data_IF_250199210129
#
_entry.id   IF_250199210129
#
_cell.length_a   1.000
_cell.length_b   1.000
_cell.length_c   1.000
_cell.angle_alpha   90.00
_cell.angle_beta   90.00
_cell.angle_gamma   90.00
#
_symmetry.space_group_name_H-M   'P 1'
#
loop_
_entity.id
_entity.type
_entity.pdbx_description
1 polymer ?
#
# COMPACT_ATOMS: atom_id res chain seq x y z
N UNK A 1 12.62 -28.32 18.53
CA UNK A 1 11.76 -27.88 18.90
C UNK A 1 11.18 -29.66 19.95
N UNK A 2 10.72 -29.30 21.51
CA UNK A 2 9.70 -30.25 21.68
C UNK A 2 8.50 -30.27 21.98
N UNK A 3 8.03 -28.80 21.92
CA UNK A 3 6.90 -28.08 21.99
C UNK A 3 6.61 -26.61 21.94
N UNK A 4 5.29 -26.21 22.09
CA UNK A 4 4.85 -24.89 21.75
C UNK A 4 4.16 -24.56 22.93
N UNK A 5 4.73 -23.03 23.91
CA UNK A 5 4.16 -22.86 24.79
C UNK A 5 2.74 -21.81 24.40
N UNK A 6 1.63 -22.22 24.73
CA UNK A 6 0.27 -21.09 23.54
C UNK A 6 -0.35 -20.74 25.14
N UNK A 7 -1.13 -19.46 24.94
CA UNK A 7 -2.12 -18.64 25.76
C UNK A 7 -3.32 -18.93 24.82
N UNK A 8 -4.82 -19.26 25.61
CA UNK A 8 -5.84 -18.76 24.80
C UNK A 8 -6.38 -17.96 26.03
N UNK A 9 -6.99 -16.41 25.83
CA UNK A 9 -7.80 -16.43 26.90
C UNK A 9 -6.82 -16.05 28.61
N UNK A 10 -7.21 -16.68 29.54
CA UNK A 10 -6.35 -16.57 30.81
C UNK A 10 -5.87 -17.99 30.79
N UNK A 11 -6.14 -18.78 30.06
CA UNK A 11 -5.40 -20.14 30.11
C UNK A 11 -4.10 -20.43 29.59
N UNK A 12 -3.01 -21.07 29.55
CA UNK A 12 -2.04 -20.98 29.18
C UNK A 12 -1.65 -22.91 29.75
N UNK A 13 -0.36 -23.18 28.50
CA UNK A 13 0.10 -24.27 28.39
C UNK A 13 0.92 -24.87 27.92
N UNK A 14 1.27 -26.06 27.36
CA UNK A 14 3.01 -26.42 26.69
C UNK A 14 2.11 -27.37 26.00
N UNK A 15 2.12 -27.15 24.15
CA UNK A 15 1.49 -28.40 23.63
C UNK A 15 2.53 -29.23 23.21
N UNK A 16 3.18 -30.28 23.18
CA UNK A 16 4.50 -30.62 23.12
C UNK A 16 4.17 -31.44 21.78
N UNK A 17 5.06 -31.34 21.06
CA UNK A 17 5.17 -31.81 19.50
C UNK A 17 6.54 -31.82 18.65
N UNK A 18 6.72 -32.87 17.88
CA UNK A 18 8.11 -32.98 17.07
C UNK A 18 8.35 -31.79 16.15
N UNK A 19 6.99 -31.26 15.62
CA UNK A 19 7.58 -30.09 14.89
C UNK A 19 6.80 -28.95 14.95
N UNK A 20 6.79 -27.97 14.83
CA UNK A 20 6.35 -26.24 14.92
C UNK A 20 6.48 -25.89 13.28
N UNK A 21 5.26 -25.48 12.41
CA UNK A 21 5.78 -24.52 11.16
C UNK A 21 5.06 -22.54 11.76
N UNK A 22 5.61 -21.91 11.99
CA UNK A 22 5.14 -20.61 11.87
C UNK A 22 5.22 -19.98 10.41
N UNK A 23 3.98 -19.15 10.45
CA UNK A 23 2.95 -18.65 9.60
C UNK A 23 1.94 -17.27 10.00
N UNK A 24 2.74 -16.97 11.14
CA UNK A 24 2.04 -15.67 11.42
C UNK A 24 1.89 -14.48 10.73
N UNK A 25 2.75 -14.40 9.40
CA UNK A 25 2.81 -13.35 8.48
C UNK A 25 4.23 -12.21 8.72
N UNK A 26 3.67 -11.17 8.51
CA UNK A 26 4.93 -9.94 8.57
C UNK A 26 4.70 -9.14 9.82
N UNK A 27 5.48 -8.38 9.82
CA UNK A 27 5.11 -7.17 11.05
C UNK A 27 5.16 -5.62 10.58
N UNK A 28 4.14 -5.68 9.68
CA UNK A 28 3.72 -4.19 9.19
C UNK A 28 2.56 -2.97 9.39
N UNK A 29 2.26 -3.93 10.73
CA UNK A 29 1.42 -3.54 11.37
C UNK A 29 1.73 -2.84 13.05
N UNK A 30 3.14 -3.30 13.09
CA UNK A 30 3.63 -3.29 14.37
C UNK A 30 4.15 -1.48 14.62
N UNK A 31 3.41 -0.80 15.38
CA UNK A 31 3.95 0.53 15.76
C UNK A 31 4.32 0.57 17.52
N UNK A 32 4.61 -0.74 18.05
CA UNK A 32 4.91 -0.68 19.58
C UNK A 32 6.97 -0.38 19.54
N UNK A 33 6.79 0.16 20.48
CA UNK A 33 8.24 0.74 21.14
C UNK A 33 9.40 -0.77 20.42
N UNK A 34 9.07 -1.32 20.82
CA UNK A 34 9.63 -3.03 20.66
C UNK A 34 9.37 -3.33 19.03
N UNK A 35 9.00 -2.64 18.20
CA UNK A 35 8.40 -3.19 16.92
C UNK A 35 9.92 -3.62 16.18
N UNK A 36 9.96 -4.64 15.15
CA UNK A 36 10.78 -4.67 13.88
C UNK A 36 10.80 -3.51 13.03
N UNK A 37 9.69 -2.59 13.00
CA UNK A 37 9.61 -1.82 12.53
C UNK A 37 10.44 -0.35 12.88
N UNK A 38 10.02 -0.02 13.69
CA UNK A 38 11.08 1.20 15.06
C UNK A 38 13.01 0.35 14.58
N UNK A 39 13.16 -0.61 15.25
CA UNK A 39 14.66 -1.49 14.97
C UNK A 39 15.21 -1.12 13.51
N UNK A 40 14.77 -1.51 12.69
CA UNK A 40 15.40 -1.88 11.02
C UNK A 40 14.62 -0.88 10.65
N UNK A 41 13.84 0.20 10.35
CA UNK A 41 13.17 1.03 9.08
C UNK A 41 12.25 2.06 10.28
N UNK A 42 12.91 3.18 11.35
CA UNK A 42 11.94 3.64 11.67
C UNK A 42 11.55 5.25 10.65
N UNK A 43 12.47 5.20 9.59
CA UNK A 43 10.95 6.14 8.03
C UNK A 43 10.12 5.81 7.76
N UNK A 44 9.78 4.62 8.18
CA UNK A 44 8.37 4.24 7.65
C UNK A 44 7.50 4.55 8.89
N UNK A 45 7.76 4.92 9.90
CA UNK A 45 6.45 4.55 11.09
C UNK A 45 5.53 5.64 10.82
N UNK A 46 6.01 6.67 9.35
CA UNK A 46 4.74 8.32 10.11
C UNK A 46 4.34 7.55 8.77
N UNK A 47 3.80 6.67 8.11
CA UNK A 47 3.09 5.81 6.81
C UNK A 47 2.36 4.88 7.67
N UNK A 48 0.83 5.15 7.23
CA UNK A 48 -0.79 4.18 7.82
C UNK A 48 0.22 2.58 7.27
N UNK A 49 -0.76 1.86 7.69
CA UNK A 49 -0.84 0.28 6.92
C UNK A 49 -2.10 -0.30 6.13
N UNK A 50 -1.86 -1.18 5.42
CA UNK A 50 -2.59 -1.89 4.69
C UNK A 50 -2.93 -3.35 5.62
N UNK A 51 -2.29 -3.39 6.69
CA UNK A 51 -1.76 -4.88 7.26
C UNK A 51 -3.50 -4.74 8.10
N UNK A 52 -3.60 -5.92 9.08
CA UNK A 52 -4.33 -6.12 9.88
C UNK A 52 -4.12 -5.86 10.90
N UNK A 53 -4.44 -5.47 12.31
CA UNK A 53 -3.79 -5.11 13.47
C UNK A 53 -3.42 -6.36 14.31
N UNK A 54 -2.83 -7.65 13.69
CA UNK A 54 -2.36 -8.44 13.86
C UNK A 54 -1.12 -8.90 13.29
N UNK A 55 -0.66 -8.12 12.15
CA UNK A 55 0.34 -8.26 11.56
C UNK A 55 1.63 -7.47 12.40
N UNK A 56 2.24 -7.94 13.63
CA UNK A 56 2.87 -7.07 14.27
C UNK A 56 3.81 -8.22 14.62
N UNK A 57 4.61 -9.09 13.82
CA UNK A 57 6.03 -9.99 13.89
C UNK A 57 6.29 -10.75 15.10
N UNK A 58 5.16 -10.72 15.78
CA UNK A 58 5.18 -11.80 16.96
C UNK A 58 6.14 -13.27 16.21
N UNK A 59 5.81 -13.67 15.50
CA UNK A 59 6.64 -14.88 15.12
C UNK A 59 7.42 -14.60 15.09
N UNK A 60 8.74 -13.76 13.88
CA UNK A 60 9.51 -13.43 14.06
C UNK A 60 10.44 -13.21 15.37
N UNK A 61 9.61 -12.52 16.28
CA UNK A 61 10.44 -12.21 17.74
C UNK A 61 10.62 -13.15 18.15
N UNK A 62 9.75 -14.71 18.20
CA UNK A 62 10.14 -15.53 18.86
C UNK A 62 10.95 -16.29 18.01
N UNK A 63 11.30 -16.19 16.77
CA UNK A 63 12.40 -16.83 16.33
C UNK A 63 13.83 -15.97 16.17
N UNK A 64 13.64 -15.02 16.34
CA UNK A 64 15.03 -14.31 17.36
C UNK A 64 15.47 -14.83 18.32
N UNK A 65 14.45 -14.99 18.86
CA UNK A 65 14.17 -15.71 20.76
C UNK A 65 15.18 -16.95 20.49
N UNK A 66 14.61 -17.67 19.39
CA UNK A 66 15.00 -19.24 19.66
C UNK A 66 15.99 -19.05 18.81
N UNK A 67 17.00 -18.01 18.55
CA UNK A 67 18.41 -18.24 17.77
C UNK A 67 18.38 -18.21 16.16
N UNK A 68 16.82 -18.04 15.29
CA UNK A 68 16.70 -18.05 14.37
C UNK A 68 17.92 -17.08 13.52
N UNK A 69 18.01 -17.11 12.20
CA UNK A 69 18.79 -15.93 11.39
C UNK A 69 17.79 -15.25 11.11
N UNK A 70 17.99 -13.85 11.00
CA UNK A 70 17.19 -13.00 10.00
C UNK A 70 17.73 -12.18 8.92
N UNK A 71 16.92 -12.12 7.85
CA UNK A 71 17.64 -12.12 6.61
C UNK A 71 16.33 -10.27 6.30
N UNK A 72 17.34 -9.44 5.68
CA UNK A 72 16.75 -8.32 5.02
C UNK A 72 15.69 -7.52 5.95
N UNK A 73 15.43 -7.27 7.16
CA UNK A 73 14.69 -6.94 7.94
C UNK A 73 14.04 -5.48 7.58
N UNK A 74 15.38 -4.74 6.88
CA UNK A 74 15.55 -3.49 6.62
C UNK A 74 14.33 -3.04 5.20
N UNK A 75 13.86 -4.64 4.22
CA UNK A 75 13.28 -4.06 3.24
C UNK A 75 12.07 -4.48 3.54
N UNK A 76 11.16 -3.60 3.80
CA UNK A 76 9.87 -3.21 4.00
C UNK A 76 9.86 -2.04 2.58
N UNK A 77 8.12 -2.86 2.06
CA UNK A 77 7.49 -2.07 0.96
C UNK A 77 6.50 -0.91 1.24
N UNK A 78 6.45 -0.12 0.74
CA UNK A 78 5.54 0.55 1.24
C UNK A 78 4.75 0.97 -0.35
N UNK A 79 3.46 0.30 -0.53
CA UNK A 79 2.53 1.05 -1.53
C UNK A 79 1.73 2.51 -1.62
N UNK A 80 2.08 2.85 -2.88
CA UNK A 80 1.95 4.07 -2.97
C UNK A 80 0.35 4.46 -2.76
N UNK A 81 -0.48 3.68 -2.90
CA UNK A 81 -1.98 4.14 -2.68
C UNK A 81 -2.83 3.38 -1.64
N UNK A 82 -3.00 3.79 -0.74
CA UNK A 82 -3.84 3.04 0.26
C UNK A 82 -5.00 4.46 0.37
N UNK A 83 -6.61 3.88 0.92
CA UNK A 83 -7.36 4.83 0.52
C UNK A 83 -7.59 5.53 1.70
N UNK A 84 -7.58 6.66 1.97
CA UNK A 84 -7.47 7.82 3.18
C UNK A 84 -9.46 8.31 3.08
N UNK A 85 -9.91 6.90 4.39
CA UNK A 85 -11.53 6.99 4.84
C UNK A 85 -11.54 8.91 4.67
N UNK A 86 -12.65 9.64 4.03
CA UNK A 86 -13.00 11.08 4.54
C UNK A 86 -13.85 10.75 5.56
N UNK A 87 -14.49 9.94 5.97
CA UNK A 87 -14.83 10.01 7.55
C UNK A 87 -13.84 9.43 8.59
N UNK A 88 -13.08 8.70 8.52
CA UNK A 88 -12.19 8.28 9.66
C UNK A 88 -10.57 8.72 8.66
N UNK A 89 -9.94 9.86 8.58
CA UNK A 89 -8.66 10.08 7.84
C UNK A 89 -7.70 9.60 8.46
N UNK A 90 -8.18 9.98 9.96
CA UNK A 90 -6.92 9.81 10.99
C UNK A 90 -6.70 8.05 11.08
N UNK A 91 -7.09 6.88 10.69
CA UNK A 91 -7.53 5.94 11.15
C UNK A 91 -5.87 5.61 10.57
N UNK A 92 -5.12 4.49 10.82
CA UNK A 92 -3.62 4.22 10.67
C UNK A 92 -3.86 2.84 9.78
N UNK A 93 -5.07 1.96 9.90
CA UNK A 93 -5.17 0.75 8.79
C UNK A 93 -6.35 1.50 8.16
N UNK A 94 -5.58 1.31 6.37
CA UNK A 94 -6.58 1.65 5.64
C UNK A 94 -6.36 0.50 4.48
N UNK A 95 -7.94 0.60 3.73
CA UNK A 95 -7.67 -0.19 2.25
C UNK A 95 -7.32 0.09 1.42
N UNK A 96 -6.41 -1.04 1.05
CA UNK A 96 -5.97 -0.90 -0.58
C UNK A 96 -6.82 -0.56 -1.88
N UNK A 97 -5.98 0.91 -2.26
CA UNK A 97 -6.41 1.02 -3.79
C UNK A 97 -5.65 0.50 -4.48
N UNK A 98 -6.62 -0.65 -4.95
CA UNK A 98 -5.98 -2.11 -5.97
C UNK A 98 -5.26 -1.07 -7.31
N UNK A 99 -4.22 -1.57 -7.46
CA UNK A 99 -3.07 -1.44 -8.41
C UNK A 99 -3.85 -1.36 -10.06
N UNK A 100 -4.76 -2.07 -10.39
CA UNK A 100 -5.84 -1.95 -11.69
C UNK A 100 -6.29 -0.85 -11.33
N UNK A 101 -6.73 0.12 -10.90
CA UNK A 101 -7.03 1.47 -10.96
C UNK A 101 -6.18 2.30 -11.85
N UNK A 102 -4.80 2.78 -11.33
CA UNK A 102 -3.45 2.97 -12.25
C UNK A 102 -3.34 2.20 -13.34
N UNK A 103 -3.44 1.04 -13.05
CA UNK A 103 -3.43 0.40 -14.45
C UNK A 103 -4.61 0.51 -15.76
N UNK A 104 -5.81 0.82 -15.07
CA UNK A 104 -6.53 0.89 -16.03
C UNK A 104 -6.85 2.17 -16.88
N UNK A 105 -5.84 3.33 -15.82
CA UNK A 105 -5.52 4.24 -16.83
C UNK A 105 -6.06 5.91 -16.04
N UNK A 106 -6.25 5.16 -14.28
CA UNK A 106 -6.52 6.39 -13.61
C UNK A 106 -5.09 7.26 -13.28
N UNK A 107 -5.17 8.48 -12.77
CA UNK A 107 -3.99 9.54 -12.80
C UNK A 107 -4.10 9.95 -11.07
N UNK A 108 -2.75 10.01 -11.02
CA UNK A 108 -2.60 10.69 -9.25
C UNK A 108 -2.15 11.95 -10.16
N UNK A 109 -3.12 12.81 -8.65
CA UNK A 109 -3.21 13.66 -9.12
C UNK A 109 -2.93 14.86 -7.64
N UNK A 110 -1.64 15.67 -7.64
CA UNK A 110 -1.47 16.46 -6.19
C UNK A 110 -2.52 17.44 -5.52
N UNK A 111 -2.97 17.59 -4.63
CA UNK A 111 -3.94 18.78 -3.77
C UNK A 111 -3.72 19.92 -4.75
N UNK A 112 -2.52 20.74 -5.87
CA UNK A 112 -2.83 21.41 -6.34
C UNK A 112 -3.51 21.22 -8.06
N UNK A 113 -4.08 20.45 -8.19
CA UNK A 113 -4.30 19.53 -9.33
C UNK A 113 -3.38 19.03 -10.51
N UNK A 114 -2.83 18.72 -10.08
CA UNK A 114 -1.32 18.47 -11.26
C UNK A 114 -1.54 17.06 -10.99
N UNK A 115 -0.68 16.74 -11.95
CA UNK A 115 -0.06 15.41 -12.30
C UNK A 115 1.33 15.53 -11.55
N UNK A 116 1.88 14.41 -11.85
CA UNK A 116 3.00 14.43 -10.84
C UNK A 116 4.41 13.34 -11.29
N UNK A 117 3.86 12.28 -12.22
CA UNK A 117 4.50 10.86 -11.73
C UNK A 117 3.74 9.73 -13.13
N UNK A 118 4.54 8.94 -13.50
CA UNK A 118 3.94 8.07 -13.97
C UNK A 118 3.64 6.47 -13.00
N UNK A 119 2.10 6.58 -13.45
CA UNK A 119 1.38 6.00 -12.26
C UNK A 119 1.45 3.92 -12.66
N UNK A 120 2.35 3.95 -13.75
CA UNK A 120 2.77 2.60 -13.72
C UNK A 120 3.94 2.15 -13.62
N UNK A 121 4.94 3.40 -12.71
CA UNK A 121 6.32 3.02 -12.43
C UNK A 121 5.70 2.13 -11.29
N UNK A 122 7.52 1.45 -10.40
CA UNK A 122 7.62 0.72 -9.72
C UNK A 122 6.76 1.43 -8.59
N UNK A 123 6.43 0.79 -7.25
CA UNK A 123 5.74 0.97 -5.83
C UNK A 123 7.08 1.98 -5.21
N UNK A 124 8.12 1.74 -5.36
CA UNK A 124 9.10 2.80 -4.48
C UNK A 124 9.34 4.26 -5.39
N UNK A 125 9.26 4.15 -6.71
CA UNK A 125 9.42 5.02 -7.79
C UNK A 125 8.38 5.86 -7.90
N UNK A 126 6.78 5.20 -7.43
CA UNK A 126 5.58 6.03 -7.26
C UNK A 126 5.52 6.64 -6.07
N UNK A 127 5.58 6.11 -4.91
CA UNK A 127 6.18 6.35 -3.69
C UNK A 127 6.89 7.59 -3.16
N UNK A 128 8.22 7.56 -3.81
CA UNK A 128 9.10 8.65 -3.62
C UNK A 128 8.76 9.72 -4.50
N UNK A 129 8.26 9.75 -5.69
CA UNK A 129 7.48 10.97 -6.30
C UNK A 129 6.18 11.92 -5.60
N UNK A 130 5.70 10.92 -4.91
CA UNK A 130 4.67 11.27 -3.65
C UNK A 130 5.07 12.31 -3.04
N UNK A 131 6.75 11.59 -1.59
CA UNK A 131 7.06 12.48 -1.27
C UNK A 131 7.83 13.65 -1.37
N UNK A 132 8.34 13.65 -2.56
CA UNK A 132 9.19 14.92 -3.43
C UNK A 132 7.69 15.72 -3.34
N UNK A 133 6.90 15.68 -3.90
CA UNK A 133 5.78 16.54 -3.97
C UNK A 133 5.24 17.46 -2.80
N UNK A 134 4.79 15.81 -1.95
CA UNK A 134 4.37 16.05 -0.74
C UNK A 134 4.44 14.95 0.59
N UNK A 135 5.26 15.76 1.93
CA UNK A 135 5.91 14.72 2.33
C UNK A 135 5.61 15.62 3.61
N UNK A 136 4.42 16.54 3.95
CA UNK A 136 3.69 16.86 4.92
C UNK A 136 2.39 16.27 5.54
N UNK A 137 1.58 16.59 4.46
CA UNK A 137 0.10 16.17 4.42
C UNK A 137 0.31 14.75 3.92
N UNK A 138 0.80 14.20 2.80
CA UNK A 138 0.82 12.53 2.01
C UNK A 138 -0.37 12.24 1.82
N UNK A 139 -1.63 13.54 1.33
CA UNK A 139 -2.43 13.37 0.62
C UNK A 139 -3.00 13.59 -0.87
N UNK A 140 -3.11 12.52 -1.66
CA UNK A 140 -2.95 12.78 -3.25
C UNK A 140 -4.81 12.21 -3.36
N UNK A 141 -4.65 12.38 -5.10
CA UNK A 141 -6.16 11.74 -5.18
C UNK A 141 -5.71 11.25 -6.69
N UNK A 142 -6.62 10.07 -6.80
CA UNK A 142 -6.49 9.08 -7.56
C UNK A 142 -7.98 10.10 -8.02
N UNK A 143 -7.57 9.90 -9.69
CA UNK A 143 -8.98 10.33 -10.76
C UNK A 143 -9.29 9.57 -11.90
N UNK A 144 -10.52 8.80 -11.86
CA UNK A 144 -10.44 8.15 -12.87
C UNK A 144 -11.91 8.59 -14.08
N UNK A 145 -12.06 8.33 -15.54
CA UNK A 145 -13.22 8.69 -15.70
C UNK A 145 -13.92 7.17 -15.75
N UNK A 146 -15.00 7.34 -16.36
CA UNK A 146 -16.31 6.41 -16.36
C UNK A 146 -15.50 5.18 -17.06
N UNK A 147 -14.88 5.23 -18.55
CA UNK A 147 -14.18 3.66 -18.98
C UNK A 147 -13.07 3.13 -17.74
N UNK A 148 -12.13 3.58 -17.71
CA UNK A 148 -11.37 3.42 -15.85
C UNK A 148 -12.25 2.64 -15.14
N UNK A 149 -13.19 3.36 -14.52
CA UNK A 149 -13.77 2.43 -13.47
C UNK A 149 -14.38 1.76 -13.99
N UNK A 150 -15.11 1.33 -15.14
CA UNK A 150 -15.62 0.09 -15.72
C UNK A 150 -15.49 -0.77 -15.94
N UNK A 151 -13.42 -0.33 -16.33
CA UNK A 151 -12.86 -1.74 -16.28
C UNK A 151 -11.98 -2.11 -15.25
N UNK A 152 -12.27 -1.12 -14.12
CA UNK A 152 -11.91 -1.77 -12.57
C UNK A 152 -13.21 -2.02 -11.47
N UNK A 153 -14.38 -2.51 -12.17
CA UNK A 153 -15.59 -2.52 -11.70
C UNK A 153 -15.94 -3.71 -10.22
N UNK A 154 -15.25 -4.80 -10.43
CA UNK A 154 -14.81 -5.49 -9.56
C UNK A 154 -14.50 -5.03 -8.27
N UNK A 155 -13.69 -3.96 -7.95
CA UNK A 155 -13.26 -2.86 -7.14
C UNK A 155 -14.17 -2.03 -6.93
N UNK A 156 -14.81 -1.08 -7.48
CA UNK A 156 -15.68 -0.27 -7.20
C UNK A 156 -16.63 -0.23 -6.83
N UNK A 157 -17.37 -1.07 -6.56
CA UNK A 157 -18.70 -1.14 -6.22
C UNK A 157 -18.80 -1.32 -4.25
N UNK A 158 -17.23 -2.47 -4.08
CA UNK A 158 -16.52 -1.98 -2.54
C UNK A 158 -16.26 -0.90 -2.48
N UNK A 159 -15.51 0.30 -2.96
CA UNK A 159 -15.28 1.57 -2.57
C UNK A 159 -15.62 2.57 -2.56
N UNK A 160 -16.58 2.66 -3.27
CA UNK A 160 -18.36 3.41 -3.15
C UNK A 160 -18.84 2.97 -1.79
N UNK A 161 -19.35 1.81 -1.94
CA UNK A 161 -20.01 1.12 -0.18
C UNK A 161 -18.85 1.81 0.55
N UNK A 162 -17.71 1.42 0.45
CA UNK A 162 -17.17 2.29 1.89
C UNK A 162 -16.85 3.65 2.00
N UNK A 163 -17.73 4.54 1.04
CA UNK A 163 -17.25 5.99 0.64
C UNK A 163 -15.80 6.08 0.51
N UNK A 164 -14.91 5.42 -0.21
CA UNK A 164 -13.61 5.44 -0.22
C UNK A 164 -13.14 5.96 -2.05
N UNK A 165 -14.73 5.52 -2.78
CA UNK A 165 -14.64 6.53 -4.18
C UNK A 165 -15.77 7.67 -3.93
N UNK A 166 -16.20 8.10 -4.29
CA UNK A 166 -16.97 9.57 -5.14
C UNK A 166 -17.11 9.64 -6.25
N UNK A 167 -18.63 9.57 -6.59
CA UNK A 167 -19.02 9.92 -8.71
C UNK A 167 -18.89 11.56 -8.43
N UNK A 168 -18.14 11.80 -9.06
CA UNK A 168 -18.77 13.35 -9.96
C UNK A 168 -18.66 13.95 -10.97
N UNK A 169 -19.95 14.15 -11.34
CA UNK A 169 -20.57 14.07 -12.88
C UNK A 169 -20.13 15.37 -13.75
N UNK A 170 -19.22 16.20 -12.97
CA UNK A 170 -18.95 16.93 -14.17
C UNK A 170 -17.13 17.70 -13.84
N UNK A 171 -16.83 18.24 -14.96
CA UNK A 171 -15.48 18.97 -14.14
C UNK A 171 -15.58 20.14 -12.84
N UNK A 172 -16.76 20.73 -13.16
CA UNK A 172 -17.02 21.06 -12.24
C UNK A 172 -17.41 20.75 -10.66
N UNK A 173 -18.19 19.66 -10.34
CA UNK A 173 -18.48 18.80 -9.29
C UNK A 173 -17.03 18.48 -8.67
N UNK A 174 -16.00 18.12 -9.76
CA UNK A 174 -14.75 17.69 -9.30
C UNK A 174 -13.67 18.92 -8.66
N UNK A 175 -14.01 20.06 -9.46
CA UNK A 175 -12.95 21.25 -8.84
C UNK A 175 -13.86 21.67 -7.12
N UNK A 176 -15.07 21.54 -7.66
CA UNK A 176 -15.86 21.44 -5.79
C UNK A 176 -15.84 20.23 -4.68
N UNK A 177 -15.05 19.28 -5.20
CA UNK A 177 -14.99 17.95 -4.18
C UNK A 177 -14.44 18.34 -2.73
N UNK A 178 -13.63 19.52 -2.65
CA UNK A 178 -13.60 20.04 -1.74
C UNK A 178 -11.79 18.96 -0.81
N UNK A 179 -11.37 18.71 -1.93
CA UNK A 179 -9.79 18.15 -1.61
C UNK A 179 -8.97 18.94 -2.08
N UNK A 180 -8.81 19.75 -3.01
CA UNK A 180 -8.04 20.44 -3.70
C UNK A 180 -7.90 21.88 -2.84
N UNK A 181 -6.15 22.40 -3.00
CA UNK A 181 -5.97 23.59 -2.24
C UNK A 181 -5.33 24.63 -3.56
N UNK A 182 -5.11 25.77 -2.63
CA UNK A 182 -4.53 27.09 -3.98
C UNK A 182 -5.53 27.16 -4.89
N UNK A 183 -7.06 26.99 -4.74
CA UNK A 183 -7.87 27.48 -5.40
C UNK A 183 -7.90 27.04 -6.97
N UNK A 184 -7.59 25.19 -7.18
CA UNK A 184 -7.87 24.55 -8.21
C UNK A 184 -9.43 24.63 -8.72
N UNK A 185 -9.27 25.10 -9.95
CA UNK A 185 -10.56 25.20 -10.73
C UNK A 185 -10.65 24.12 -12.04
N UNK A 186 -12.11 23.83 -12.53
CA UNK A 186 -12.47 23.21 -13.21
C UNK A 186 -11.45 23.70 -14.83
N UNK A 187 -11.51 24.95 -14.97
CA UNK A 187 -10.82 24.89 -16.09
C UNK A 187 -9.24 24.42 -15.90
N UNK A 188 -8.30 24.53 -14.75
CA UNK A 188 -6.96 24.17 -14.94
C UNK A 188 -7.44 22.62 -14.52
N UNK A 189 -8.39 21.88 -13.87
CA UNK A 189 -7.80 20.19 -14.06
C UNK A 189 -8.33 20.06 -15.47
N UNK A 190 -9.42 21.10 -16.33
CA UNK A 190 -9.47 20.54 -17.66
C UNK A 190 -8.29 19.90 -18.73
N UNK A 191 -7.78 21.23 -18.25
CA UNK A 191 -6.30 21.74 -19.17
C UNK A 191 -5.27 20.43 -18.68
N UNK A 192 -5.24 20.31 -17.33
CA UNK A 192 -4.56 18.99 -17.23
C UNK A 192 -4.65 17.60 -17.89
N UNK A 193 -6.12 17.08 -17.85
CA UNK A 193 -6.48 16.27 -18.22
C UNK A 193 -5.85 16.45 -19.76
N UNK A 194 -6.39 17.33 -20.24
CA UNK A 194 -6.51 17.63 -21.59
C UNK A 194 -4.84 17.57 -22.51
N UNK A 195 -4.08 18.40 -21.41
CA UNK A 195 -2.50 17.71 -21.45
C UNK A 195 -2.26 16.54 -21.63
N UNK A 196 -2.59 15.09 -20.48
CA UNK A 196 -2.56 13.77 -19.99
C UNK A 196 -2.99 13.17 -21.55
N UNK A 197 -4.09 13.69 -22.33
CA UNK A 197 -4.67 13.11 -23.38
C UNK A 197 -3.64 13.35 -24.70
N UNK A 198 -3.18 14.78 -24.77
CA UNK A 198 -2.26 15.34 -25.65
C UNK A 198 -0.74 14.03 -25.61
N UNK A 199 -0.48 14.02 -24.36
CA UNK A 199 0.68 13.03 -24.16
C UNK A 199 0.06 11.09 -24.97
N UNK A 200 -1.23 11.16 -24.44
CA UNK A 200 -1.46 9.81 -24.44
C UNK A 200 -1.63 9.67 -26.28
N UNK A 201 -1.57 10.30 -26.70
CA UNK A 201 -1.44 10.43 -28.58
C UNK A 201 -0.24 10.63 -28.78
N UNK A 202 0.69 11.35 -28.09
CA UNK A 202 1.92 11.17 -28.76
C UNK A 202 2.69 10.05 -28.38
N UNK A 203 1.84 9.44 -27.46
CA UNK A 203 2.29 7.58 -27.06
C UNK A 203 3.34 7.96 -25.59
N UNK A 204 4.13 9.41 -25.24
CA UNK A 204 4.87 9.21 -24.08
C UNK A 204 4.42 10.75 -23.37
N UNK A 205 4.29 10.84 -22.35
CA UNK A 205 4.58 11.64 -21.04
C UNK A 205 5.82 12.34 -20.90
N UNK A 206 5.53 13.79 -20.10
CA UNK A 206 7.33 14.07 -19.61
C UNK A 206 7.67 13.41 -18.22
N UNK A 207 6.62 12.41 -18.03
CA UNK A 207 7.11 11.63 -16.27
C UNK A 207 7.58 10.14 -16.78
N UNK A 208 7.58 10.35 -18.24
CA UNK A 208 8.28 8.61 -19.12
C UNK A 208 6.86 7.62 -19.27
N UNK A 209 5.88 8.15 -18.72
CA UNK A 209 4.56 6.90 -18.83
C UNK A 209 4.72 6.58 -20.76
N UNK A 210 4.55 5.78 -20.90
CA UNK A 210 4.44 4.85 -22.44
C UNK A 210 2.86 4.15 -22.81
N UNK A 211 2.31 3.45 -21.88
CA UNK A 211 1.12 2.74 -21.40
C UNK A 211 -0.57 3.86 -21.17
N UNK A 212 -0.96 4.10 -21.88
CA UNK A 212 -1.77 4.66 -21.72
C UNK A 212 -3.49 4.30 -22.04
N UNK A 213 -4.13 3.66 -21.24
CA UNK A 213 -5.44 3.31 -20.92
C UNK A 213 -6.50 3.38 -20.87
N UNK A 214 -7.92 3.34 -21.19
CA UNK A 214 -9.28 4.02 -21.65
C UNK A 214 -9.48 5.43 -21.55
N UNK A 215 -8.65 6.01 -22.43
CA UNK A 215 -8.37 7.62 -22.68
C UNK A 215 -9.42 8.02 -23.75
N UNK A 216 -10.17 9.11 -23.90
CA UNK A 216 -9.53 10.42 -23.41
C UNK A 216 -10.04 10.73 -21.74
N UNK A 217 -9.21 11.37 -20.93
CA UNK A 217 -9.63 11.31 -19.69
C UNK A 217 -10.46 12.72 -19.64
N UNK A 218 -9.99 13.61 -21.03
CA UNK A 218 -10.36 15.09 -20.64
C UNK A 218 -12.05 15.04 -20.83
N UNK A 219 -12.89 14.43 -20.84
CA UNK A 219 -14.50 14.06 -20.93
C UNK A 219 -15.18 14.72 -20.33
N UNK A 220 -16.41 14.63 -20.70
CA UNK A 220 -17.82 15.54 -19.86
C UNK A 220 -17.88 14.81 -18.08
N UNK A 221 -17.67 14.16 -18.18
CA UNK A 221 -17.09 12.79 -17.38
C UNK A 221 -18.85 11.78 -17.14
N UNK A 222 -19.23 11.00 -16.78
CA UNK A 222 -18.88 11.20 -14.71
C UNK A 222 -17.12 10.69 -14.43
N UNK A 223 -16.46 11.51 -13.10
CA UNK A 223 -15.08 10.88 -12.85
C UNK A 223 -15.51 10.28 -11.63
N UNK A 224 -14.44 9.80 -11.36
CA UNK A 224 -14.13 8.72 -9.90
C UNK A 224 -13.18 9.13 -9.14
N UNK A 225 -13.26 9.72 -8.12
CA UNK A 225 -12.06 10.42 -6.94
C UNK A 225 -11.99 9.22 -5.87
N UNK A 226 -11.11 9.38 -5.45
CA UNK A 226 -10.76 9.25 -3.97
C UNK A 226 -9.31 9.58 -3.34
N UNK A 227 -9.65 9.71 -2.30
CA UNK A 227 -8.43 10.22 -1.51
C UNK A 227 -7.16 8.83 -1.51
N UNK A 228 -6.22 9.22 -1.79
CA UNK A 228 -4.85 8.03 -1.21
C UNK A 228 -3.71 8.70 -0.50
N UNK A 229 -3.00 7.61 0.02
CA UNK A 229 -1.90 8.08 0.61
C UNK A 229 -0.97 6.44 0.67
N UNK A 230 0.57 6.92 0.52
CA UNK A 230 1.56 5.94 0.88
C UNK A 230 1.32 5.15 2.00
N UNK A 231 1.13 3.75 2.14
CA UNK A 231 1.40 2.87 2.92
C UNK A 231 2.23 1.51 3.36
N UNK A 232 2.42 1.17 4.46
CA UNK A 232 2.87 -0.20 4.41
C UNK A 232 1.91 -1.08 3.87
N UNK A 233 2.79 -2.22 3.42
CA UNK A 233 2.05 -2.95 2.54
C UNK A 233 2.62 -4.29 3.02
N UNK A 234 4.21 -4.52 2.77
CA UNK A 234 4.45 -6.13 2.70
C UNK A 234 6.10 -5.63 3.24
N UNK A 235 6.54 -6.63 4.73
CA UNK A 235 8.12 -7.13 4.67
C UNK A 235 8.91 -7.73 3.94
N UNK A 236 9.37 -7.81 2.99
CA UNK A 236 9.99 -9.07 2.37
C UNK A 236 11.08 -9.65 3.02
N UNK A 237 11.78 -8.93 4.28
CA UNK A 237 12.73 -9.46 4.89
C UNK A 237 11.98 -10.65 6.53
N UNK A 238 12.54 -11.67 6.34
CA UNK A 238 12.22 -12.36 7.37
C UNK A 238 13.02 -13.48 7.70
N UNK A 239 12.93 -14.50 8.14
CA UNK A 239 13.41 -15.58 9.14
C UNK A 239 14.06 -16.42 7.36
N UNK A 240 15.53 -16.87 7.95
CA UNK A 240 16.40 -17.26 6.46
C UNK A 240 15.69 -19.09 7.10
N UNK A 241 15.02 -19.69 5.67
CA UNK A 241 14.95 -21.09 5.59
C UNK A 241 15.60 -21.58 4.50
N UNK A 242 15.55 -22.73 4.64
CA UNK A 242 16.17 -24.26 3.68
C UNK A 242 14.88 -24.23 2.97
N UNK A 243 15.37 -24.77 1.13
CA UNK A 243 13.91 -25.15 0.46
C UNK A 243 13.09 -25.87 0.87
N UNK A 244 13.31 -26.58 2.21
CA UNK A 244 12.29 -27.36 3.08
C UNK A 244 11.41 -26.79 3.75
N UNK A 245 11.83 -25.43 3.93
CA UNK A 245 11.28 -24.71 5.08
C UNK A 245 12.01 -24.75 6.94
N UNK A 246 12.87 -25.43 6.61
CA UNK A 246 13.69 -25.65 8.15
C UNK A 246 14.29 -24.07 8.25
N UNK A 247 14.08 -23.63 9.86
CA UNK A 247 14.51 -22.72 9.98
C UNK A 247 15.78 -22.78 10.00
N UNK A 248 16.91 -21.73 10.05
CA UNK A 248 18.33 -21.41 9.77
C UNK A 248 18.68 -20.69 10.98
N UNK A 249 19.69 -20.94 11.37
CA UNK A 249 21.06 -20.15 12.58
C UNK A 249 21.90 -19.44 11.62
N UNK A 250 22.94 -18.72 12.33
CA UNK A 250 23.54 -17.95 11.65
C UNK A 250 24.61 -18.73 10.94
N UNK A 251 24.86 -19.65 11.66
CA UNK A 251 26.00 -20.99 10.72
C UNK A 251 25.55 -21.46 9.83
N UNK A 252 24.11 -21.05 9.56
CA UNK A 252 23.38 -22.38 8.55
C UNK A 252 22.79 -23.25 8.72
N UNK A 253 22.86 -23.94 10.27
CA UNK A 253 21.94 -24.88 10.44
C UNK A 253 20.99 -25.05 10.51
N UNK A 254 20.40 -26.36 10.58
CA UNK A 254 19.18 -25.73 11.00
C UNK A 254 18.16 -26.17 12.07
N UNK A 255 17.40 -25.23 12.80
CA UNK A 255 16.71 -25.37 14.10
C UNK A 255 16.01 -26.78 14.45
N UNK A 256 16.44 -27.82 14.81
CA UNK A 256 15.44 -29.54 14.30
C UNK A 256 13.65 -28.82 14.82
N UNK A 257 13.42 -29.62 13.89
CA UNK A 257 11.63 -29.52 14.02
C UNK A 257 10.99 -27.97 13.95
N UNK A 258 11.64 -26.95 13.92
CA UNK A 258 11.28 -25.69 13.32
C UNK A 258 11.61 -25.18 12.30
N UNK A 259 10.24 -24.84 11.58
CA UNK A 259 10.12 -24.52 10.41
C UNK A 259 9.39 -23.14 9.82
N UNK A 260 9.53 -22.38 9.08
CA UNK A 260 8.65 -21.17 8.54
C UNK A 260 7.68 -21.17 7.32
N UNK A 261 6.67 -20.77 7.34
CA UNK A 261 6.81 -19.95 5.34
C UNK A 261 5.73 -18.73 5.55
N UNK A 262 5.66 -18.12 4.51
CA UNK A 262 4.63 -16.83 4.05
C UNK A 262 6.02 -16.13 4.72
N UNK A 263 5.32 -14.78 4.63
CA UNK A 263 6.39 -13.61 4.86
C UNK A 263 6.58 -13.34 6.81
N UNK A 264 7.20 -14.82 6.74
CA UNK A 264 8.21 -14.81 8.17
C UNK A 264 9.56 -14.62 7.83
#
# INVERSE_FOLDING_TARGET
>A
VEGRRVRGGDDAGVLRTASVVIATGGFASDYTEDSLLRKHRPDVLKFATTNTKGTTGDGHKMLVEAGAKMLDLEDVQVHPTGFVNPADPGNMVKTLCAEILRGEGGVLVNRWGRRFVNELGTRDHVTGEMLRVDNETLRFAIVLNAKQADKAFTHMGLYQKKGLIERKETLEDLAEWGFWEGGVTAKALSASLKEYDQDAKKGSDPYGKKFFHNVPMSGAGPYYVGVVTPVIHYCMGGVAISPGGDVLREDGSAIPGLYAAGEE
#
